data_IF_118326040967
#
_entry.id   IF_118326040967
#
_cell.length_a   1.000
_cell.length_b   1.000
_cell.length_c   1.000
_cell.angle_alpha   90.00
_cell.angle_beta   90.00
_cell.angle_gamma   90.00
#
_symmetry.space_group_name_H-M   'P 1'
#
loop_
_entity.id
_entity.type
_entity.pdbx_description
1 polymer ?
#
# COMPACT_ATOMS: atom_id res chain seq x y z
N UNK A 1 -2.15 -4.95 -0.24
CA UNK A 1 -2.12 -6.49 -0.88
C UNK A 1 -1.80 -6.01 -2.26
N UNK A 2 -0.05 -6.44 -2.78
CA UNK A 2 0.52 -6.57 -3.68
C UNK A 2 0.68 -7.44 -4.60
N UNK A 3 0.75 -8.62 -4.31
CA UNK A 3 0.85 -9.63 -4.59
C UNK A 3 -0.65 -10.56 -5.22
N UNK A 4 -0.38 -10.99 -6.42
CA UNK A 4 -1.57 -12.12 -7.61
C UNK A 4 -2.16 -10.90 -8.03
N UNK A 5 -1.91 -9.89 -8.83
CA UNK A 5 -2.48 -9.00 -9.42
C UNK A 5 -2.45 -9.15 -10.59
N UNK A 6 -3.11 -8.96 -11.49
CA UNK A 6 -2.87 -8.60 -12.93
C UNK A 6 -4.13 -7.25 -13.72
N UNK A 7 -2.70 -5.84 -14.32
CA UNK A 7 -1.54 -6.33 -14.26
C UNK A 7 -0.63 -6.60 -13.07
N UNK A 8 0.94 -7.12 -12.81
CA UNK A 8 1.23 -7.23 -11.41
C UNK A 8 1.75 -5.97 -10.89
N UNK A 9 1.95 -5.37 -9.45
CA UNK A 9 1.81 -4.80 -8.45
C UNK A 9 3.39 -3.49 -9.35
N UNK A 10 3.26 -2.31 -9.50
CA UNK A 10 3.99 -1.51 -9.83
C UNK A 10 4.91 -0.83 -8.46
N UNK A 11 6.47 -0.37 -9.59
CA UNK A 11 7.09 -0.06 -8.69
C UNK A 11 6.86 1.03 -7.41
N UNK A 12 5.97 2.08 -7.76
CA UNK A 12 5.20 3.02 -7.20
C UNK A 12 4.28 2.67 -6.30
N UNK A 13 3.91 1.52 -5.85
CA UNK A 13 2.65 0.55 -5.19
C UNK A 13 3.33 0.06 -4.31
N UNK A 14 4.93 -0.67 -4.65
CA UNK A 14 6.03 -1.12 -3.67
C UNK A 14 6.67 0.06 -2.99
N UNK A 15 6.67 0.47 -3.52
CA UNK A 15 7.36 2.00 -2.75
C UNK A 15 6.34 2.78 -1.73
N UNK A 16 5.30 2.61 -2.30
CA UNK A 16 4.25 3.12 -1.04
C UNK A 16 3.51 2.63 0.03
N UNK A 17 3.97 0.83 -0.57
CA UNK A 17 4.07 0.33 0.98
C UNK A 17 5.65 0.00 1.35
N UNK A 18 6.14 0.39 0.95
CA UNK A 18 7.97 0.63 2.08
C UNK A 18 7.68 1.62 2.60
N UNK A 19 7.03 2.83 2.08
CA UNK A 19 6.83 3.76 3.19
C UNK A 19 5.83 4.16 4.65
N UNK A 20 5.16 3.13 3.63
CA UNK A 20 3.88 2.73 5.11
C UNK A 20 4.86 1.95 6.17
N UNK A 21 5.29 0.93 5.62
CA UNK A 21 6.51 0.11 6.98
C UNK A 21 7.58 0.96 7.38
N UNK A 22 8.43 1.75 6.84
CA UNK A 22 9.26 2.62 7.49
C UNK A 22 8.74 3.43 8.64
N UNK A 23 7.63 4.14 8.45
CA UNK A 23 7.10 5.31 8.88
C UNK A 23 6.20 4.15 10.32
N UNK A 24 5.66 3.11 9.88
CA UNK A 24 5.19 2.13 11.01
C UNK A 24 6.45 1.57 11.84
N UNK A 25 7.56 1.32 11.79
CA UNK A 25 8.53 0.93 12.31
C UNK A 25 9.06 2.31 12.89
N UNK A 26 9.61 3.40 12.33
CA UNK A 26 10.11 4.61 13.08
C UNK A 26 9.42 5.23 13.98
N UNK A 27 7.76 5.23 13.74
CA UNK A 27 6.55 5.97 14.72
C UNK A 27 6.97 7.27 14.63
N UNK A 28 6.96 7.88 13.32
CA UNK A 28 7.28 8.98 12.61
C UNK A 28 6.39 8.75 11.54
N UNK A 29 5.66 9.58 11.30
CA UNK A 29 5.09 9.88 9.12
C UNK A 29 6.20 11.02 8.46
N UNK A 30 6.59 11.82 9.22
CA UNK A 30 7.30 12.81 8.67
C UNK A 30 8.60 12.41 9.17
N UNK A 31 10.14 12.74 8.35
CA UNK A 31 11.39 12.18 9.34
C UNK A 31 11.51 14.20 9.55
N UNK A 32 12.62 13.93 10.52
CA UNK A 32 13.18 15.27 10.68
C UNK A 32 14.33 15.08 9.99
N UNK A 33 14.44 16.27 9.73
CA UNK A 33 15.94 16.74 9.00
C UNK A 33 16.95 15.75 8.73
N UNK A 34 17.51 15.73 10.13
CA UNK A 34 18.46 15.06 10.19
C UNK A 34 18.14 13.37 9.92
N UNK A 35 17.01 13.21 9.99
CA UNK A 35 16.94 11.29 9.58
C UNK A 35 16.40 11.19 8.30
N UNK A 36 16.29 12.46 7.52
CA UNK A 36 15.73 12.11 6.20
C UNK A 36 16.82 10.84 5.15
N UNK A 37 18.09 10.56 5.22
CA UNK A 37 18.59 10.04 3.95
C UNK A 37 18.09 8.88 4.67
N UNK A 38 18.74 8.17 6.07
CA UNK A 38 18.04 7.67 6.81
C UNK A 38 17.07 6.77 6.25
N UNK A 39 16.06 7.54 6.36
CA UNK A 39 14.14 7.41 5.92
C UNK A 39 14.57 6.43 4.35
N UNK A 40 14.48 7.45 3.35
CA UNK A 40 15.25 7.18 2.18
C UNK A 40 16.10 6.10 2.20
N UNK A 41 16.37 5.70 2.76
CA UNK A 41 17.49 4.48 2.87
C UNK A 41 16.83 3.35 3.01
N UNK A 42 15.55 3.43 4.26
CA UNK A 42 15.27 2.24 4.25
C UNK A 42 14.52 2.13 3.46
N UNK A 43 13.61 3.10 2.60
CA UNK A 43 12.41 3.00 1.94
C UNK A 43 12.93 2.71 0.66
N UNK A 44 14.54 2.52 0.02
CA UNK A 44 14.85 1.66 -0.89
C UNK A 44 15.09 0.39 -0.83
N UNK A 45 15.83 0.10 0.40
CA UNK A 45 16.33 -1.20 0.86
C UNK A 45 14.68 -2.42 1.00
N UNK A 46 14.10 -1.83 1.37
CA UNK A 46 12.62 -2.41 1.52
C UNK A 46 11.88 -2.35 0.38
N UNK A 47 11.68 -1.47 -0.68
CA UNK A 47 11.05 -1.73 -1.82
C UNK A 47 11.49 -2.78 -2.66
N UNK A 48 13.32 -3.07 -2.90
CA UNK A 48 14.07 -3.65 -3.14
C UNK A 48 13.38 -5.00 -2.76
N UNK A 49 13.94 -5.63 -1.42
CA UNK A 49 13.61 -6.36 -0.93
C UNK A 49 11.85 -7.19 -1.07
N UNK A 50 11.26 -6.19 -1.14
CA UNK A 50 9.62 -6.44 -1.51
C UNK A 50 9.82 -7.16 -2.90
N UNK A 51 10.03 -6.03 -3.83
CA UNK A 51 9.93 -6.77 -5.65
C UNK A 51 10.69 -7.85 -5.39
N UNK A 52 11.74 -8.31 -4.96
CA UNK A 52 12.41 -9.63 -5.09
C UNK A 52 11.40 -10.39 -4.19
N UNK A 53 10.36 -10.38 -3.32
CA UNK A 53 9.68 -11.36 -2.94
C UNK A 53 8.53 -11.16 -3.74
N UNK A 54 8.01 -10.33 -4.29
CA UNK A 54 6.60 -10.63 -5.13
C UNK A 54 7.21 -11.18 -6.86
N UNK A 55 8.47 -10.94 -6.92
CA UNK A 55 9.09 -11.95 -8.23
C UNK A 55 9.34 -13.37 -7.89
N UNK A 56 9.28 -13.99 -6.83
CA UNK A 56 9.81 -14.93 -6.21
C UNK A 56 8.62 -15.78 -5.90
N UNK A 57 7.06 -14.95 -5.71
CA UNK A 57 6.02 -15.50 -5.13
C UNK A 57 5.13 -16.14 -6.23
N UNK A 58 5.04 -17.95 -5.71
CA UNK A 58 4.00 -18.24 -6.33
C UNK A 58 2.49 -18.57 -6.46
N UNK A 59 1.16 -18.68 -6.81
CA UNK A 59 0.41 -18.85 -6.18
C UNK A 59 -0.85 -19.41 -7.69
N UNK A 60 -1.27 -20.68 -6.93
CA UNK A 60 -2.22 -21.48 -8.11
C UNK A 60 -3.67 -20.81 -8.01
N UNK A 61 -3.75 -19.59 -7.22
CA UNK A 61 -5.01 -19.04 -7.44
C UNK A 61 -4.79 -17.88 -8.52
N UNK A 62 -6.14 -18.02 -9.28
CA UNK A 62 -6.47 -16.66 -10.32
C UNK A 62 -5.80 -15.80 -9.82
N UNK A 63 -5.27 -14.76 -10.90
CA UNK A 63 -5.00 -13.30 -10.38
C UNK A 63 -6.06 -12.59 -10.45
N UNK A 64 -5.75 -11.52 -9.21
CA UNK A 64 -6.76 -10.34 -9.29
C UNK A 64 -6.61 -9.09 -9.55
N UNK A 65 -8.11 -8.55 -10.03
CA UNK A 65 -8.04 -7.38 -10.85
C UNK A 65 -8.20 -6.26 -9.87
N UNK A 66 -7.22 -5.12 -10.08
CA UNK A 66 -7.03 -4.44 -9.06
C UNK A 66 -8.31 -3.43 -8.82
N UNK A 67 -9.13 -2.60 -9.93
CA UNK A 67 -10.00 -2.12 -9.84
C UNK A 67 -11.66 -2.84 -9.77
N UNK A 68 -11.66 -3.81 -9.93
CA UNK A 68 -12.43 -4.99 -8.88
C UNK A 68 -12.42 -4.87 -7.35
N UNK A 69 -11.15 -4.40 -7.04
CA UNK A 69 -10.89 -5.11 -5.38
C UNK A 69 -10.82 -3.57 -4.75
N UNK A 70 -10.89 -2.45 -5.65
CA UNK A 70 -11.26 -0.80 -5.65
C UNK A 70 -12.58 -1.00 -5.33
N UNK A 71 -13.16 -1.00 -6.24
CA UNK A 71 -14.89 -1.42 -6.41
C UNK A 71 -15.27 -2.03 -4.88
N UNK A 72 -15.06 -3.09 -4.84
CA UNK A 72 -15.35 -3.59 -3.88
C UNK A 72 -15.26 -3.05 -2.34
N UNK A 73 -13.81 -2.57 -2.25
CA UNK A 73 -13.48 -1.50 -1.17
C UNK A 73 -13.91 -0.34 -0.92
N UNK A 74 -14.52 0.39 -1.97
CA UNK A 74 -15.69 1.68 -1.86
C UNK A 74 -16.62 0.91 -1.59
N UNK A 75 -17.46 -0.13 -2.11
CA UNK A 75 -18.66 -0.27 -2.13
C UNK A 75 -18.55 -0.87 -0.22
N UNK A 76 -17.74 -1.69 0.54
CA UNK A 76 -17.39 -1.78 1.71
C UNK A 76 -18.12 -0.39 2.56
N UNK A 77 -17.13 0.67 1.97
CA UNK A 77 -16.49 1.76 2.76
C UNK A 77 -18.11 2.61 3.05
N UNK A 78 -18.38 2.40 1.59
CA UNK A 78 -20.39 3.24 2.23
C UNK A 78 -21.07 2.39 2.71
N UNK A 79 -21.08 1.23 3.29
CA UNK A 79 -21.79 0.61 3.90
C UNK A 79 -21.60 0.84 5.29
N UNK A 80 -20.12 1.21 5.62
CA UNK A 80 -19.75 1.14 6.75
C UNK A 80 -19.64 2.46 7.34
N UNK A 81 -19.77 3.52 6.32
CA UNK A 81 -19.98 5.31 6.66
C UNK A 81 -21.07 6.06 6.30
N UNK A 82 -21.82 5.05 5.29
CA UNK A 82 -22.92 6.07 4.66
C UNK A 82 -22.80 7.17 4.20
N UNK A 83 -23.78 8.08 3.67
CA UNK A 83 -23.80 9.22 3.65
C UNK A 83 -24.07 9.70 5.10
N UNK A 84 -23.17 10.85 5.52
CA UNK A 84 -23.70 11.87 6.70
C UNK A 84 -24.90 12.58 5.68
N UNK A 85 -25.92 12.06 6.46
CA UNK A 85 -26.93 12.91 6.70
C UNK A 85 -26.74 14.01 6.49
N UNK A 86 -26.42 15.49 6.23
CA UNK A 86 -26.31 16.79 7.00
C UNK A 86 -27.69 17.07 7.69
N UNK A 87 -27.73 16.89 8.96
CA UNK A 87 -28.37 17.39 9.51
C UNK A 87 -28.63 18.94 9.31
N UNK A 88 -29.20 19.36 8.65
CA UNK A 88 -29.75 20.55 8.77
C UNK A 88 -29.85 21.59 10.32
N UNK A 89 -29.18 22.36 11.00
CA UNK A 89 -29.67 23.12 11.94
C UNK A 89 -30.61 24.10 11.11
#
# INVERSE_FOLDING_TARGET
MLHNFEPPATEDEIEAAAIQYVRKVSGTTRPSAANEEAFAEAVRAVTAATRTLLDGLVTKAPPRDREVEAAKARARAAERYGPREATSV
#
